data_IF_572892532934
#
_entry.id   IF_572892532934
#
_cell.length_a   1.000
_cell.length_b   1.000
_cell.length_c   1.000
_cell.angle_alpha   90.00
_cell.angle_beta   90.00
_cell.angle_gamma   90.00
#
_symmetry.space_group_name_H-M   'P 1'
#
loop_
_entity.id
_entity.type
_entity.pdbx_description
1 polymer ?
#
# COMPACT_ATOMS: atom_id res chain seq x y z
N UNK A 1 -3.42 -21.70 -4.62
CA UNK A 1 -3.26 -20.74 -5.57
C UNK A 1 -1.78 -19.75 -4.35
N UNK A 2 -1.00 -18.87 -5.36
CA UNK A 2 -0.03 -18.53 -4.14
C UNK A 2 -0.35 -16.82 -5.01
N UNK A 3 -0.31 -15.74 -3.84
CA UNK A 3 -0.19 -14.68 -4.05
C UNK A 3 0.89 -13.85 -4.69
N UNK A 4 1.47 -13.63 -5.84
CA UNK A 4 2.65 -12.65 -6.61
C UNK A 4 3.02 -12.01 -5.68
N UNK A 5 4.24 -11.80 -5.41
CA UNK A 5 4.78 -10.33 -4.84
C UNK A 5 4.26 -9.42 -5.25
N UNK A 6 4.74 -9.53 -7.25
CA UNK A 6 4.38 -8.40 -8.07
C UNK A 6 2.73 -7.89 -8.06
N UNK A 7 2.07 -8.27 -7.27
CA UNK A 7 0.93 -7.97 -7.63
C UNK A 7 0.31 -6.68 -6.58
N UNK A 8 -0.47 -6.43 -6.99
CA UNK A 8 -0.95 -5.18 -5.41
C UNK A 8 -2.03 -5.61 -4.19
N UNK A 9 -2.51 -6.94 -4.07
CA UNK A 9 -2.80 -7.40 -3.13
C UNK A 9 -2.00 -7.69 -2.50
N UNK A 10 -0.44 -8.04 -2.80
CA UNK A 10 0.65 -8.20 -1.87
C UNK A 10 1.01 -6.93 -1.58
N UNK A 11 1.01 -6.15 -2.29
CA UNK A 11 1.59 -4.49 -1.36
C UNK A 11 0.55 -4.15 -0.46
N UNK A 12 -0.65 -4.24 -0.69
CA UNK A 12 -1.73 -4.09 0.72
C UNK A 12 -1.68 -4.62 1.56
N UNK A 13 -1.39 -6.19 1.39
CA UNK A 13 -0.72 -7.01 3.06
C UNK A 13 0.40 -6.30 3.12
N UNK A 14 1.45 -6.45 2.88
CA UNK A 14 2.60 -5.77 3.14
C UNK A 14 2.39 -4.86 4.17
N UNK A 15 1.87 -3.74 3.53
CA UNK A 15 1.57 -2.43 4.05
C UNK A 15 0.95 -2.36 5.00
N UNK A 16 -0.16 -3.28 5.23
CA UNK A 16 -1.10 -3.61 6.63
C UNK A 16 -0.32 -4.15 7.81
N UNK A 17 0.87 -5.16 7.43
CA UNK A 17 1.33 -5.92 7.93
C UNK A 17 2.64 -5.29 8.93
N UNK A 18 3.17 -3.63 8.10
CA UNK A 18 4.27 -2.65 8.77
C UNK A 18 3.39 -1.71 9.25
N UNK A 19 1.84 -1.35 9.13
CA UNK A 19 1.27 -0.13 10.20
C UNK A 19 1.25 -1.27 11.18
N UNK A 20 0.65 -2.31 11.23
CA UNK A 20 -0.34 -3.00 12.53
C UNK A 20 0.77 -3.37 13.71
N UNK A 21 2.39 -3.67 12.96
CA UNK A 21 3.11 -4.20 13.60
C UNK A 21 2.82 -5.60 13.32
N UNK A 22 2.23 -6.39 12.91
CA UNK A 22 1.78 -7.99 12.70
C UNK A 22 3.06 -9.02 11.90
N UNK A 23 3.22 -9.90 12.00
CA UNK A 23 3.94 -10.89 11.85
C UNK A 23 3.55 -11.59 10.33
N UNK A 24 2.36 -11.80 10.37
CA UNK A 24 1.48 -12.40 9.06
C UNK A 24 -0.05 -12.07 8.83
N UNK A 25 -0.45 -12.07 7.59
CA UNK A 25 -1.52 -12.30 7.25
C UNK A 25 -2.71 -13.34 6.69
N UNK A 26 -3.59 -13.59 7.22
CA UNK A 26 -4.42 -14.73 6.18
C UNK A 26 -5.40 -14.45 5.59
N UNK A 27 -4.49 -14.57 4.10
CA UNK A 27 -5.68 -13.92 2.92
C UNK A 27 -6.52 -15.04 2.36
N UNK A 28 -7.21 -14.50 2.33
CA UNK A 28 -8.47 -15.19 1.80
C UNK A 28 -9.61 -14.55 0.76
N UNK A 29 -9.12 -16.06 -0.31
CA UNK A 29 -10.01 -15.45 -1.08
C UNK A 29 -10.97 -16.51 -1.66
N UNK A 30 -12.44 -16.37 -1.57
CA UNK A 30 -13.48 -16.88 -0.87
C UNK A 30 -14.21 -17.18 -2.65
N UNK A 31 -15.50 -17.87 -2.70
CA UNK A 31 -16.26 -18.18 -3.82
C UNK A 31 -17.32 -19.10 -3.51
N UNK A 32 -18.47 -18.94 -3.86
CA UNK A 32 -19.48 -19.81 -3.64
C UNK A 32 -19.17 -21.62 -3.59
N UNK A 33 -18.15 -21.71 -4.76
CA UNK A 33 -17.64 -22.51 -4.65
C UNK A 33 -16.50 -23.07 -3.94
N UNK A 34 -16.10 -22.54 -2.86
CA UNK A 34 -15.05 -23.07 -2.20
C UNK A 34 -14.05 -21.69 -1.80
N UNK A 35 -13.51 -21.50 -1.11
CA UNK A 35 -12.17 -21.01 -0.28
C UNK A 35 -10.65 -21.81 -0.16
N UNK A 36 -10.17 -20.52 -0.31
CA UNK A 36 -8.48 -20.39 -0.23
C UNK A 36 -7.84 -19.72 0.94
N UNK A 37 -7.15 -19.87 1.28
CA UNK A 37 -6.64 -19.48 2.45
C UNK A 37 -4.88 -19.33 1.97
N UNK A 38 -4.47 -18.23 2.03
CA UNK A 38 -2.94 -18.26 2.01
C UNK A 38 -2.44 -17.34 3.43
N UNK A 39 -1.60 -18.16 4.40
CA UNK A 39 -0.92 -17.15 5.12
C UNK A 39 0.64 -16.18 4.57
N UNK A 40 0.76 -15.27 4.63
CA UNK A 40 1.43 -14.15 4.09
C UNK A 40 2.01 -13.76 5.23
N UNK A 41 3.68 -13.78 5.24
CA UNK A 41 4.37 -13.02 6.04
C UNK A 41 4.48 -11.61 5.76
N UNK A 42 4.89 -10.91 6.77
CA UNK A 42 6.09 -10.00 7.03
C UNK A 42 7.14 -9.79 6.26
N UNK A 43 7.33 -8.92 5.27
CA UNK A 43 8.55 -9.15 4.40
C UNK A 43 9.26 -7.41 4.46
N UNK A 44 10.14 -7.33 5.33
CA UNK A 44 10.84 -6.18 5.96
C UNK A 44 11.46 -5.97 4.99
N UNK A 45 12.54 -6.50 4.18
CA UNK A 45 13.30 -6.11 2.83
C UNK A 45 12.18 -6.10 1.65
N UNK A 46 11.02 -6.20 1.30
CA UNK A 46 10.31 -5.54 0.46
C UNK A 46 9.37 -4.81 1.07
N UNK A 47 9.56 -4.50 2.02
CA UNK A 47 8.85 -3.02 2.38
C UNK A 47 9.73 -1.77 2.51
N UNK A 48 11.31 -2.49 2.76
CA UNK A 48 12.39 -1.04 2.93
C UNK A 48 12.79 -0.77 1.45
N UNK A 49 12.59 -1.42 0.57
CA UNK A 49 13.20 -1.27 -0.97
C UNK A 49 12.28 -1.05 -1.43
N UNK A 50 11.11 -1.46 -2.07
CA UNK A 50 9.94 -1.52 -3.19
C UNK A 50 8.73 -0.30 -2.34
N UNK A 51 8.51 -0.21 -1.19
CA UNK A 51 7.43 0.44 -0.25
C UNK A 51 7.97 1.57 0.04
N UNK A 52 8.41 1.85 1.48
CA UNK A 52 9.00 2.73 2.31
C UNK A 52 9.36 4.07 1.26
N UNK A 53 10.00 3.52 0.62
CA UNK A 53 10.65 5.14 -0.21
C UNK A 53 9.75 5.78 -0.80
N UNK A 54 8.93 5.01 -1.31
CA UNK A 54 7.91 5.79 -2.53
C UNK A 54 6.45 6.13 -1.97
N UNK A 55 5.86 5.22 -1.16
CA UNK A 55 5.48 5.85 0.10
C UNK A 55 5.42 7.50 0.92
N UNK A 56 6.88 7.40 1.27
CA UNK A 56 7.67 8.56 1.70
C UNK A 56 7.24 10.20 1.06
N UNK A 57 8.08 9.44 -0.35
CA UNK A 57 7.89 10.77 -1.41
C UNK A 57 6.54 10.83 -1.99
N UNK A 58 5.20 10.01 -2.22
CA UNK A 58 3.93 10.63 -2.22
C UNK A 58 3.62 11.13 -1.07
N UNK A 59 3.87 10.82 0.34
CA UNK A 59 3.51 11.75 1.62
C UNK A 59 4.08 12.96 1.21
N UNK A 60 5.46 13.41 1.17
CA UNK A 60 6.30 14.76 1.12
C UNK A 60 5.73 15.70 -0.12
N UNK A 61 5.56 15.26 -1.66
CA UNK A 61 4.75 15.66 -2.31
C UNK A 61 3.93 15.95 -2.87
N UNK A 62 3.03 15.07 -2.41
CA UNK A 62 1.91 15.00 -2.85
C UNK A 62 0.65 15.55 -1.27
N UNK A 63 0.95 14.92 -0.18
CA UNK A 63 -0.38 14.79 0.77
C UNK A 63 0.12 15.89 1.74
N UNK A 64 1.05 16.00 1.89
CA UNK A 64 1.75 17.24 3.00
C UNK A 64 1.45 18.22 2.44
N UNK A 65 1.97 19.03 1.28
CA UNK A 65 1.35 19.78 0.95
C UNK A 65 -0.15 20.46 0.91
N UNK A 66 -0.90 19.22 0.56
CA UNK A 66 -2.79 19.51 0.91
C UNK A 66 -3.17 19.83 1.95
N UNK A 67 -2.55 19.23 3.06
CA UNK A 67 -2.14 19.53 4.27
C UNK A 67 -2.19 20.91 4.68
N UNK A 68 -0.91 21.32 4.08
CA UNK A 68 -0.97 22.87 5.21
C UNK A 68 -1.40 23.50 4.12
N UNK A 69 -1.54 23.52 2.80
CA UNK A 69 -1.97 24.63 1.97
C UNK A 69 -2.52 23.94 0.76
N UNK A 70 -3.72 23.67 1.27
CA UNK A 70 -4.77 22.89 -0.11
C UNK A 70 -5.02 23.83 -1.49
N UNK A 71 -4.96 23.16 -2.56
CA UNK A 71 -4.86 23.80 -3.96
C UNK A 71 -6.36 23.41 -4.06
N UNK A 72 -7.45 23.25 -3.53
CA UNK A 72 -8.78 23.15 -3.59
C UNK A 72 -9.23 24.37 -3.01
N UNK A 73 -8.89 25.30 -2.21
CA UNK A 73 -8.82 26.37 -2.13
C UNK A 73 -9.18 27.51 -2.83
N UNK A 74 -8.19 27.42 -4.05
CA UNK A 74 -7.60 28.38 -5.18
C UNK A 74 -8.12 27.69 -6.22
N UNK A 75 -9.02 26.58 -6.11
CA UNK A 75 -9.60 25.93 -7.55
C UNK A 75 -8.54 25.44 -8.58
N UNK A 76 -7.19 25.18 -7.83
CA UNK A 76 -6.22 24.13 -8.87
C UNK A 76 -6.25 22.91 -8.35
N UNK A 77 -5.93 21.55 -9.04
CA UNK A 77 -6.08 20.42 -8.94
C UNK A 77 -4.70 19.99 -8.02
N UNK A 78 -5.41 18.46 -7.52
CA UNK A 78 -5.16 18.24 -6.22
C UNK A 78 -4.00 17.69 -6.93
N UNK A 79 -2.51 17.59 -6.12
CA UNK A 79 -0.92 17.32 -6.68
C UNK A 79 -1.20 15.61 -6.62
N UNK A 80 -0.66 15.58 -7.63
CA UNK A 80 -0.72 13.96 -7.97
C UNK A 80 0.96 13.48 -8.50
N UNK A 81 1.02 12.54 -7.54
CA UNK A 81 2.51 11.72 -8.02
C UNK A 81 2.97 11.89 -9.40
N UNK A 82 4.54 12.36 -9.94
CA UNK A 82 4.50 11.87 -10.93
C UNK A 82 4.81 10.69 -11.49
N UNK A 83 3.66 10.21 -12.36
CA UNK A 83 3.61 8.94 -12.84
C UNK A 83 3.54 7.48 -12.06
N UNK A 84 2.59 6.57 -12.67
CA UNK A 84 2.85 5.30 -12.08
C UNK A 84 3.90 4.72 -13.01
#
# INVERSE_FOLDING_TARGET
MILKQNNNYYYQVQGQLEVTNREYCDFVVWSPKGMLVERISRNKTFWAEKMAQHLKKIYLECMLPEIVDPRKKRTLPIRSPPHR
#
